data_IF_570370653267
#
_entry.id   IF_570370653267
#
_cell.length_a   1.000
_cell.length_b   1.000
_cell.length_c   1.000
_cell.angle_alpha   90.00
_cell.angle_beta   90.00
_cell.angle_gamma   90.00
#
_symmetry.space_group_name_H-M   'P 1'
#
loop_
_entity.id
_entity.type
_entity.pdbx_description
1 polymer ?
#
# COMPACT_ATOMS: atom_id res chain seq x y z
N UNK A 1 -9.07 -18.66 -3.26
CA UNK A 1 -8.64 -18.06 -4.36
C UNK A 1 -8.46 -19.11 -5.93
N UNK A 2 -8.92 -19.28 -7.18
CA UNK A 2 -8.66 -19.83 -7.96
C UNK A 2 -7.46 -19.00 -8.73
N UNK A 3 -6.36 -19.46 -8.90
CA UNK A 3 -5.38 -18.67 -9.51
C UNK A 3 -5.24 -18.66 -10.99
N UNK A 4 -5.92 -19.30 -11.63
CA UNK A 4 -6.34 -19.69 -13.13
C UNK A 4 -6.83 -18.04 -13.52
N UNK A 5 -6.52 -17.73 -14.66
CA UNK A 5 -6.87 -16.26 -15.10
C UNK A 5 -7.54 -17.34 -16.39
N UNK A 6 -8.78 -16.54 -17.17
CA UNK A 6 -9.30 -16.63 -18.42
C UNK A 6 -8.67 -15.77 -19.67
N UNK A 7 -8.29 -15.91 -20.02
CA UNK A 7 -7.08 -15.53 -20.99
C UNK A 7 -8.26 -15.07 -22.99
N UNK A 8 -9.09 -15.49 -22.86
CA UNK A 8 -10.15 -15.69 -23.85
C UNK A 8 -10.84 -13.87 -23.59
N UNK A 9 -11.11 -13.73 -22.33
CA UNK A 9 -11.67 -12.68 -22.52
C UNK A 9 -10.94 -11.44 -23.19
N UNK A 10 -9.18 -11.47 -23.17
CA UNK A 10 -8.58 -10.55 -24.10
C UNK A 10 -8.96 -10.58 -25.69
N UNK A 11 -9.78 -11.41 -26.12
CA UNK A 11 -9.49 -11.57 -27.42
C UNK A 11 -10.32 -10.40 -28.40
N UNK A 12 -11.29 -9.53 -27.88
CA UNK A 12 -11.88 -8.55 -28.37
C UNK A 12 -11.03 -7.67 -28.59
N UNK A 13 -9.77 -7.37 -27.48
CA UNK A 13 -9.32 -6.05 -27.27
C UNK A 13 -7.81 -6.10 -27.44
N UNK A 14 -7.56 -4.94 -28.32
CA UNK A 14 -6.29 -4.85 -29.25
C UNK A 14 -5.12 -4.34 -28.47
N UNK A 15 -5.41 -3.79 -27.76
CA UNK A 15 -4.81 -2.86 -26.37
C UNK A 15 -4.41 -3.56 -25.25
N UNK A 16 -2.57 -4.12 -25.57
CA UNK A 16 -2.46 -4.90 -24.20
C UNK A 16 -2.35 -4.58 -22.28
N UNK A 17 -2.96 -3.05 -22.72
CA UNK A 17 -3.04 -2.60 -21.33
C UNK A 17 -4.75 -3.19 -21.07
N UNK A 18 -5.31 -3.05 -22.26
CA UNK A 18 -6.71 -3.53 -22.13
C UNK A 18 -7.23 -4.98 -21.97
N UNK A 19 -6.78 -5.40 -22.39
CA UNK A 19 -6.09 -6.56 -22.40
C UNK A 19 -6.03 -7.53 -21.10
N UNK A 20 -4.90 -6.64 -20.40
CA UNK A 20 -4.75 -7.41 -19.21
C UNK A 20 -5.19 -6.73 -17.80
N UNK A 21 -6.34 -5.62 -18.15
CA UNK A 21 -7.32 -5.38 -17.45
C UNK A 21 -8.71 -5.86 -17.28
N UNK A 22 -9.29 -6.17 -18.97
CA UNK A 22 -10.25 -7.01 -18.75
C UNK A 22 -9.99 -8.40 -17.83
N UNK A 23 -9.17 -9.27 -18.20
CA UNK A 23 -8.65 -10.49 -17.69
C UNK A 23 -8.57 -10.08 -16.05
N UNK A 24 -7.67 -9.48 -15.79
CA UNK A 24 -7.06 -9.41 -14.67
C UNK A 24 -8.51 -8.90 -13.75
N UNK A 25 -9.42 -7.87 -13.76
CA UNK A 25 -10.51 -7.41 -13.03
C UNK A 25 -11.27 -8.60 -12.71
N UNK A 26 -11.84 -9.22 -14.32
CA UNK A 26 -12.60 -10.74 -13.88
C UNK A 26 -12.20 -11.51 -13.18
N UNK A 27 -10.64 -11.66 -13.11
CA UNK A 27 -10.38 -12.76 -12.57
C UNK A 27 -10.17 -12.35 -10.44
N UNK A 28 -10.10 -10.59 -10.46
CA UNK A 28 -10.40 -9.97 -9.01
C UNK A 28 -11.89 -10.08 -8.70
N UNK A 29 -13.03 -10.13 -9.61
CA UNK A 29 -14.12 -9.97 -9.05
C UNK A 29 -14.73 -11.54 -8.62
N UNK A 30 -14.27 -12.09 -9.31
CA UNK A 30 -14.71 -13.96 -8.95
C UNK A 30 -13.69 -14.29 -8.06
N UNK A 31 -12.77 -13.88 -7.54
CA UNK A 31 -11.84 -14.06 -6.21
C UNK A 31 -11.50 -13.38 -5.31
N UNK A 32 -11.41 -12.28 -5.39
CA UNK A 32 -11.19 -11.21 -4.30
C UNK A 32 -12.10 -11.19 -3.26
N UNK A 33 -11.97 -11.17 -1.68
CA UNK A 33 -12.46 -10.95 -0.73
C UNK A 33 -11.92 -9.71 0.34
N UNK A 34 -13.07 -9.21 1.13
CA UNK A 34 -12.21 -8.27 2.15
C UNK A 34 -11.46 -8.77 3.14
N UNK A 35 -10.52 -8.24 3.17
CA UNK A 35 -9.11 -8.58 4.34
C UNK A 35 -9.42 -7.72 4.93
N UNK A 36 -10.89 -6.44 5.49
CA UNK A 36 -10.88 -5.84 6.64
C UNK A 36 -12.17 -5.97 6.96
N UNK A 37 -13.02 -7.26 6.86
CA UNK A 37 -14.11 -7.83 7.28
C UNK A 37 -14.19 -9.13 6.93
N UNK A 38 -15.42 -9.75 7.43
CA UNK A 38 -15.76 -11.23 7.12
C UNK A 38 -16.57 -11.70 5.90
N UNK A 39 -16.54 -10.51 5.32
CA UNK A 39 -16.79 -10.85 3.77
C UNK A 39 -16.41 -11.35 2.78
N UNK A 40 -16.76 -12.34 1.95
CA UNK A 40 -15.88 -13.70 1.53
C UNK A 40 -15.68 -12.84 -0.23
N UNK A 41 -16.51 -11.64 -0.39
CA UNK A 41 -16.44 -11.09 -2.04
C UNK A 41 -16.09 -9.71 -1.42
N UNK A 42 -16.02 -9.29 -2.68
CA UNK A 42 -16.29 -7.63 -3.42
C UNK A 42 -16.87 -7.69 -4.45
N UNK A 43 -16.99 -6.60 -4.92
CA UNK A 43 -17.91 -6.41 -5.79
C UNK A 43 -17.03 -4.73 -6.57
N UNK A 44 -17.58 -4.97 -7.91
CA UNK A 44 -17.20 -3.58 -8.64
C UNK A 44 -17.60 -2.84 -8.50
N UNK A 45 -16.57 -1.87 -8.25
CA UNK A 45 -17.17 -0.05 -8.44
C UNK A 45 -18.17 0.26 -9.76
N UNK A 46 -19.10 1.20 -10.12
CA UNK A 46 -19.36 1.54 -11.32
C UNK A 46 -18.75 2.30 -12.25
N UNK A 47 -18.41 1.81 -13.10
CA UNK A 47 -17.34 2.58 -14.25
C UNK A 47 -17.03 4.07 -14.37
N UNK A 48 -15.88 3.98 -14.32
CA UNK A 48 -15.62 5.45 -14.36
C UNK A 48 -15.34 5.79 -12.68
N UNK A 49 -15.75 5.16 -11.97
CA UNK A 49 -15.24 5.28 -10.65
C UNK A 49 -13.83 5.43 -10.45
N UNK A 50 -13.47 6.83 -9.69
CA UNK A 50 -12.33 7.63 -9.87
C UNK A 50 -11.47 6.78 -8.81
N UNK A 51 -10.27 6.58 -9.35
CA UNK A 51 -9.30 5.51 -8.40
C UNK A 51 -9.41 4.34 -7.32
N UNK A 52 -10.93 3.89 -7.95
CA UNK A 52 -11.37 2.39 -6.75
C UNK A 52 -11.89 1.58 -8.14
N UNK A 53 -11.64 0.49 -7.86
CA UNK A 53 -12.22 -0.76 -9.28
C UNK A 53 -13.12 -1.73 -8.44
N UNK A 54 -12.94 -1.73 -7.25
CA UNK A 54 -13.99 -2.47 -5.74
C UNK A 54 -14.26 -2.14 -4.69
N UNK A 55 -14.87 -2.49 -4.04
CA UNK A 55 -15.73 -2.04 -3.22
C UNK A 55 -16.63 -3.36 -2.04
N UNK A 56 -16.29 -3.23 -0.83
CA UNK A 56 -17.04 -4.08 -0.21
C UNK A 56 -18.11 -3.69 0.17
N UNK A 57 -19.23 -4.30 -0.51
CA UNK A 57 -20.39 -4.06 0.16
C UNK A 57 -20.65 -3.64 2.29
N UNK A 58 -20.11 -4.59 2.54
CA UNK A 58 -20.30 -4.89 4.55
C UNK A 58 -19.96 -3.91 4.66
N UNK A 59 -18.42 -3.70 4.61
CA UNK A 59 -17.38 -2.70 5.69
C UNK A 59 -17.23 -1.46 4.40
N UNK A 60 -17.81 -1.02 3.28
CA UNK A 60 -17.78 0.02 2.25
C UNK A 60 -15.73 -0.05 2.21
N UNK A 61 -14.51 -0.90 2.66
CA UNK A 61 -13.38 -0.49 1.99
C UNK A 61 -13.23 -0.62 0.68
N UNK A 62 -12.65 0.35 -0.14
CA UNK A 62 -12.81 0.13 -1.36
C UNK A 62 -11.36 -0.85 -1.62
N UNK A 63 -11.30 -0.48 -2.83
CA UNK A 63 -9.93 -1.74 -3.25
C UNK A 63 -9.56 -0.63 -4.80
N UNK A 64 -8.20 -0.60 -4.85
CA UNK A 64 -7.54 -0.34 -6.75
C UNK A 64 -6.41 -1.73 -6.72
N UNK A 65 -6.86 -1.94 -8.15
CA UNK A 65 -5.91 -3.37 -8.44
C UNK A 65 -4.90 -2.34 -9.77
N UNK A 66 -3.54 -2.80 -9.24
CA UNK A 66 -2.82 -2.59 -10.49
C UNK A 66 -1.87 -3.91 -11.15
N UNK A 67 -1.74 -3.97 -11.95
CA UNK A 67 -1.54 -5.60 -12.45
C UNK A 67 -0.32 -5.35 -13.38
N UNK A 68 -0.06 -6.39 -13.32
CA UNK A 68 1.72 -6.27 -14.51
C UNK A 68 2.40 -8.04 -14.58
N UNK A 69 2.45 -8.02 -15.89
CA UNK A 69 2.96 -9.60 -16.32
C UNK A 69 4.55 -9.22 -15.97
N UNK A 70 5.18 -8.53 -15.42
CA UNK A 70 6.90 -8.52 -14.82
C UNK A 70 6.05 -8.37 -13.38
N UNK A 71 7.12 -8.19 -12.15
CA UNK A 71 7.28 -8.07 -11.23
C UNK A 71 7.00 -6.22 -10.90
N UNK A 72 6.55 -5.98 -9.68
CA UNK A 72 6.83 -4.41 -10.15
C UNK A 72 7.96 -3.94 -9.14
N UNK A 73 8.34 -3.16 -9.33
CA UNK A 73 9.74 -2.29 -9.32
C UNK A 73 9.39 -1.63 -7.90
N UNK A 74 10.31 -0.47 -7.76
CA UNK A 74 10.14 0.42 -6.08
C UNK A 74 9.10 1.25 -6.80
N UNK A 75 8.47 1.40 -7.93
CA UNK A 75 7.20 2.80 -8.13
C UNK A 75 6.00 1.76 -8.94
N UNK A 76 5.32 2.03 -8.78
CA UNK A 76 3.86 1.69 -9.20
C UNK A 76 2.92 3.61 -10.07
N UNK A 77 2.64 2.87 -10.55
CA UNK A 77 2.17 4.08 -11.40
C UNK A 77 0.97 4.07 -11.13
N UNK A 78 0.02 5.66 -10.90
CA UNK A 78 -0.71 5.57 -9.99
C UNK A 78 -1.83 7.05 -11.30
N UNK A 79 -2.83 7.56 -10.48
CA UNK A 79 -3.65 8.34 -11.09
C UNK A 79 -3.22 9.97 -10.91
N UNK A 80 -4.08 10.76 -10.91
CA UNK A 80 -3.83 12.38 -10.74
C UNK A 80 -3.26 12.57 -9.24
N UNK A 81 -1.60 13.45 -9.01
CA UNK A 81 -1.42 13.39 -7.91
C UNK A 81 -2.02 13.99 -6.93
N UNK A 82 -2.60 15.28 -7.23
CA UNK A 82 -3.14 16.03 -6.65
C UNK A 82 -4.45 15.45 -5.82
N UNK A 83 -5.64 14.60 -6.85
CA UNK A 83 -6.35 13.52 -6.37
C UNK A 83 -6.20 12.50 -5.40
N UNK A 84 -4.73 12.13 -5.28
CA UNK A 84 -4.47 11.65 -4.54
C UNK A 84 -3.58 11.72 -2.79
N UNK A 85 -3.59 13.08 -3.00
CA UNK A 85 -2.87 13.52 -2.04
C UNK A 85 -4.38 14.08 -1.38
N UNK A 86 -5.53 14.33 -2.12
CA UNK A 86 -6.82 14.68 -1.33
C UNK A 86 -7.17 13.62 -0.99
N UNK A 87 -7.47 12.58 -1.52
CA UNK A 87 -8.20 11.50 -0.65
C UNK A 87 -6.99 10.88 0.51
N UNK A 88 -5.95 10.91 0.38
CA UNK A 88 -4.87 10.37 1.48
C UNK A 88 -5.33 11.23 2.61
N UNK A 89 -5.70 12.94 2.24
CA UNK A 89 -6.26 13.80 3.28
C UNK A 89 -7.48 13.40 3.84
N UNK A 90 -8.62 13.12 2.98
CA UNK A 90 -9.88 12.53 3.64
C UNK A 90 -9.95 10.81 4.06
N UNK A 91 -9.20 10.59 4.03
CA UNK A 91 -9.31 8.86 4.84
C UNK A 91 -9.90 7.84 3.33
N UNK A 92 -10.04 8.53 2.24
CA UNK A 92 -11.14 7.76 1.33
C UNK A 92 -10.08 7.12 -0.09
N UNK A 93 -8.48 7.26 0.34
CA UNK A 93 -7.93 6.03 -0.76
C UNK A 93 -8.33 4.67 -0.86
N UNK A 94 -8.10 4.05 -1.53
CA UNK A 94 -8.00 2.51 -1.71
C UNK A 94 -6.93 1.99 -1.27
N UNK A 95 -7.31 0.53 -0.91
CA UNK A 95 -6.46 -0.29 -0.65
C UNK A 95 -5.48 -0.71 -1.92
N UNK A 96 -4.75 -0.90 -1.90
CA UNK A 96 -3.83 -0.97 -3.20
C UNK A 96 -3.59 -2.40 -2.88
N UNK A 97 -4.31 -3.40 -4.48
CA UNK A 97 -3.91 -4.63 -4.90
C UNK A 97 -3.11 -4.56 -5.98
N UNK A 98 -1.68 -4.76 -5.90
CA UNK A 98 -0.60 -5.36 -7.05
C UNK A 98 -0.60 -7.14 -7.30
N UNK A 99 -0.95 -7.05 -8.41
CA UNK A 99 -1.14 -8.41 -8.60
C UNK A 99 -0.07 -8.92 -9.88
N UNK A 100 0.74 -9.84 -9.75
CA UNK A 100 1.44 -10.15 -10.75
C UNK A 100 0.98 -11.30 -11.08
N UNK A 101 1.17 -11.71 -13.08
CA UNK A 101 0.59 -12.86 -13.37
C UNK A 101 1.14 -13.07 -14.45
N UNK A 102 1.42 -14.35 -14.75
CA UNK A 102 1.84 -15.11 -15.91
C UNK A 102 1.06 -15.56 -17.22
N UNK A 103 1.39 -15.22 -18.40
CA UNK A 103 0.76 -14.92 -19.56
C UNK A 103 1.21 -16.50 -19.91
N UNK A 104 1.77 -17.14 -19.84
CA UNK A 104 2.33 -18.28 -20.28
C UNK A 104 1.76 -19.66 -19.43
N UNK A 105 1.61 -19.52 -18.28
CA UNK A 105 0.65 -20.45 -17.42
C UNK A 105 -0.30 -20.13 -17.40
N UNK A 106 -1.05 -18.68 -17.44
CA UNK A 106 -2.37 -18.05 -17.49
C UNK A 106 -2.77 -18.17 -16.40
N UNK A 107 -1.79 -18.04 -14.94
CA UNK A 107 -2.02 -17.83 -13.37
C UNK A 107 -1.84 -16.32 -13.20
N UNK A 108 -2.57 -16.04 -12.21
CA UNK A 108 -1.95 -15.57 -11.30
C UNK A 108 -0.71 -15.89 -10.36
N UNK A 109 0.22 -15.36 -10.24
CA UNK A 109 1.84 -15.49 -9.53
C UNK A 109 1.94 -15.28 -8.03
N UNK A 110 1.67 -13.79 -8.26
CA UNK A 110 1.48 -13.32 -7.04
C UNK A 110 0.40 -12.13 -7.09
N UNK A 111 -0.21 -11.79 -5.96
CA UNK A 111 -1.13 -10.90 -4.86
C UNK A 111 -0.73 -10.20 -4.26
N UNK A 112 -0.09 -8.77 -3.91
CA UNK A 112 -0.04 -8.34 -2.66
C UNK A 112 -1.31 -7.51 -2.29
N UNK A 113 -1.46 -6.91 -1.25
CA UNK A 113 -2.33 -6.08 -0.42
C UNK A 113 -1.76 -5.13 0.34
N UNK A 114 -1.67 -3.98 0.21
CA UNK A 114 -1.14 -2.65 0.64
C UNK A 114 -2.61 -2.40 1.06
N UNK A 115 -2.77 -2.04 2.48
CA UNK A 115 -3.91 -0.80 3.35
C UNK A 115 -4.00 0.04 3.32
N UNK A 116 -4.76 0.92 2.60
CA UNK A 116 -4.69 2.28 2.39
C UNK A 116 -4.23 3.39 3.49
N UNK A 117 -3.89 2.76 4.91
CA UNK A 117 -3.42 3.51 6.31
C UNK A 117 -1.74 3.58 5.96
N UNK A 118 -1.44 2.58 5.56
CA UNK A 118 0.28 2.14 4.75
C UNK A 118 0.70 3.33 3.76
N UNK A 119 -0.63 3.59 2.96
CA UNK A 119 0.06 4.85 2.23
C UNK A 119 0.37 6.45 2.71
N UNK A 120 1.18 6.95 2.37
CA UNK A 120 1.15 8.75 3.12
C UNK A 120 1.50 9.16 2.20
N UNK A 121 2.17 10.47 2.42
CA UNK A 121 2.31 11.56 1.14
C UNK A 121 3.97 11.33 0.84
N UNK A 122 4.65 10.87 1.92
CA UNK A 122 5.94 10.52 1.54
C UNK A 122 5.80 9.32 0.80
N UNK A 123 5.31 8.42 0.22
CA UNK A 123 4.83 7.58 -0.53
C UNK A 123 4.71 7.89 -1.61
N UNK A 124 3.96 8.97 -1.93
CA UNK A 124 3.96 9.69 -3.49
C UNK A 124 4.53 10.49 -3.50
N UNK A 125 5.11 10.03 -5.34
CA UNK A 125 5.95 10.45 -6.39
C UNK A 125 5.34 11.58 -7.34
N UNK A 126 5.48 12.96 -7.28
CA UNK A 126 4.99 13.48 -8.51
C UNK A 126 5.61 13.29 -9.74
N UNK A 127 4.58 13.10 -10.53
CA UNK A 127 5.16 12.87 -11.96
C UNK A 127 5.24 14.12 -12.82
N UNK A 128 6.57 14.40 -13.72
CA UNK A 128 6.74 15.24 -15.07
C UNK A 128 5.13 15.26 -15.48
N UNK A 129 4.47 16.45 -15.77
CA UNK A 129 3.14 16.95 -17.00
C UNK A 129 3.51 15.93 -18.00
N UNK A 130 2.36 15.24 -18.49
CA UNK A 130 2.39 14.84 -19.79
C UNK A 130 2.85 15.88 -21.04
N UNK A 131 3.36 15.71 -22.37
CA UNK A 131 4.00 16.84 -22.71
C UNK A 131 2.29 17.71 -23.82
N UNK A 132 2.88 18.47 -24.09
CA UNK A 132 1.68 19.30 -24.95
C UNK A 132 0.94 18.75 -25.97
N UNK A 133 1.63 17.78 -26.84
CA UNK A 133 0.99 16.70 -27.71
C UNK A 133 0.16 15.67 -27.27
N UNK A 134 0.36 15.71 -25.89
CA UNK A 134 -0.37 14.35 -25.75
C UNK A 134 -1.88 14.56 -25.48
N UNK A 135 -2.97 13.68 -25.63
CA UNK A 135 -4.38 14.00 -25.52
C UNK A 135 -4.76 14.49 -24.21
N UNK A 136 -3.99 14.27 -23.17
CA UNK A 136 -4.21 15.04 -21.33
C UNK A 136 -3.43 16.31 -20.93
N UNK A 137 -2.72 16.67 -22.53
CA UNK A 137 -1.53 17.52 -21.96
C UNK A 137 -1.66 18.19 -20.92
N UNK A 138 -0.33 18.45 -20.01
CA UNK A 138 -0.41 19.41 -18.71
C UNK A 138 -0.52 18.07 -17.91
N UNK A 139 -1.13 16.90 -17.94
CA UNK A 139 -1.91 16.20 -16.76
C UNK A 139 -0.77 15.90 -16.04
N UNK A 140 -0.46 15.55 -14.55
CA UNK A 140 0.35 15.66 -13.35
C UNK A 140 -0.47 13.94 -12.91
N UNK A 141 0.26 12.81 -13.25
CA UNK A 141 0.20 12.02 -12.12
C UNK A 141 1.19 11.52 -10.94
N UNK A 142 0.68 10.56 -10.34
CA UNK A 142 1.66 10.23 -9.66
C UNK A 142 2.72 8.65 -9.45
N UNK A 143 3.18 8.44 -8.81
CA UNK A 143 4.10 7.08 -8.69
C UNK A 143 3.70 6.81 -7.14
N UNK A 144 3.60 5.46 -6.80
CA UNK A 144 3.28 4.83 -5.20
C UNK A 144 5.09 4.89 -5.31
N UNK A 145 5.49 4.71 -4.37
CA UNK A 145 7.06 4.48 -4.36
C UNK A 145 7.05 3.50 -3.17
N UNK A 146 6.97 2.08 -3.12
CA UNK A 146 6.52 1.14 -2.78
C UNK A 146 7.87 0.74 -1.73
N UNK A 147 9.10 1.43 -1.79
CA UNK A 147 10.53 1.03 -0.76
C UNK A 147 9.97 2.34 0.34
N UNK A 148 8.67 3.45 0.60
CA UNK A 148 8.33 4.26 0.95
C UNK A 148 7.49 3.35 2.49
N UNK A 149 6.77 2.43 1.96
CA UNK A 149 5.69 1.53 2.59
C UNK A 149 6.84 0.55 2.81
N UNK A 150 6.39 0.53 4.49
CA UNK A 150 7.02 -0.63 5.38
C UNK A 150 6.10 -2.02 5.02
N UNK A 151 7.32 -2.45 5.24
CA UNK A 151 6.93 -4.50 4.67
C UNK A 151 5.64 -4.75 5.59
N UNK A 152 5.28 -4.25 6.95
CA UNK A 152 4.19 -4.41 7.74
C UNK A 152 3.17 -4.21 7.23
N UNK A 153 2.97 -3.07 5.95
CA UNK A 153 1.39 -3.45 4.51
C UNK A 153 1.60 -3.90 3.91
N UNK A 154 2.87 -4.90 3.38
CA UNK A 154 2.78 -5.27 2.05
C UNK A 154 2.55 -6.79 2.70
N UNK A 155 1.01 -6.83 2.92
CA UNK A 155 0.53 -8.29 2.93
C UNK A 155 -0.20 -9.60 1.80
N UNK A 156 1.08 -9.98 2.02
CA UNK A 156 0.65 -11.20 0.37
C UNK A 156 -0.68 -12.07 0.81
N UNK A 157 -1.20 -12.20 -0.46
CA UNK A 157 -2.27 -13.17 -0.28
C UNK A 157 -1.78 -14.20 -1.51
N UNK A 158 -0.89 -14.19 -2.36
CA UNK A 158 -0.64 -15.15 -3.14
C UNK A 158 0.62 -14.54 -3.13
N UNK A 159 1.29 -16.09 -3.15
CA UNK A 159 3.07 -15.74 -3.36
C UNK A 159 3.30 -17.49 -3.73
N UNK A 160 3.56 -17.05 -5.57
CA UNK A 160 4.28 -18.14 -6.34
C UNK A 160 3.61 -19.33 -6.97
N UNK A 161 1.77 -18.88 -6.47
CA UNK A 161 0.66 -19.28 -7.22
C UNK A 161 0.25 -19.73 -5.95
N UNK A 162 0.95 -19.71 -4.41
CA UNK A 162 0.21 -20.31 -3.19
C UNK A 162 -0.64 -19.65 -2.37
N UNK A 163 -1.75 -19.63 -2.53
CA UNK A 163 -2.65 -18.70 -1.91
C UNK A 163 -2.63 -19.30 -0.16
N UNK A 164 -2.47 -17.45 0.47
CA UNK A 164 -2.49 -17.32 2.16
C UNK A 164 -3.69 -17.82 2.69
N UNK A 165 -3.96 -18.49 3.69
CA UNK A 165 -5.61 -18.63 4.38
C UNK A 165 -6.37 -17.05 4.28
N UNK A 166 -7.38 -17.01 4.57
CA UNK A 166 -7.93 -15.49 4.66
C UNK A 166 -8.42 -15.09 6.55
N UNK A 167 -7.81 -16.29 7.51
CA UNK A 167 -7.56 -15.76 8.67
C UNK A 167 -6.36 -15.23 8.67
N UNK A 168 -5.48 -15.41 8.41
CA UNK A 168 -3.80 -15.28 8.17
C UNK A 168 -3.73 -14.03 7.47
N UNK A 169 -4.59 -13.42 6.39
CA UNK A 169 -4.44 -12.23 5.47
C UNK A 169 -5.09 -10.84 6.67
N UNK A 170 -6.62 -11.62 7.22
CA UNK A 170 -7.37 -10.59 8.21
C UNK A 170 -6.33 -10.11 9.63
N UNK A 171 -5.79 -11.34 10.05
CA UNK A 171 -4.70 -10.89 11.09
C UNK A 171 -3.62 -10.40 11.03
N UNK A 172 -3.48 -10.33 10.04
CA UNK A 172 -2.35 -9.41 9.18
C UNK A 172 -2.85 -8.35 8.70
N UNK A 173 -3.79 -7.87 8.31
CA UNK A 173 -4.89 -6.17 8.31
C UNK A 173 -5.10 -5.72 9.52
N UNK A 174 -5.85 -6.84 10.51
CA UNK A 174 -5.97 -5.59 11.70
C UNK A 174 -4.87 -5.92 12.98
N UNK A 175 -4.00 -6.49 12.52
CA UNK A 175 -2.68 -5.69 13.62
C UNK A 175 -2.36 -4.44 13.55
N UNK A 176 -2.28 -3.58 12.19
CA UNK A 176 -2.22 -2.03 11.86
C UNK A 176 -3.84 -1.62 11.55
N UNK A 177 -4.59 -1.99 12.04
CA UNK A 177 -5.92 -1.28 11.44
C UNK A 177 -6.23 -0.10 12.20
N UNK A 178 -5.20 0.36 13.58
CA UNK A 178 -5.55 1.52 14.19
C UNK A 178 -4.30 2.47 14.13
N UNK A 179 -3.64 1.97 13.15
CA UNK A 179 -3.02 3.03 12.09
C UNK A 179 -4.21 4.02 11.35
N UNK A 180 -5.28 3.93 10.74
CA UNK A 180 -5.60 4.56 10.06
C UNK A 180 -6.70 5.47 11.22
N UNK A 181 -7.18 5.13 12.13
CA UNK A 181 -7.63 5.88 12.99
C UNK A 181 -6.28 7.42 13.36
N UNK A 182 -5.14 7.91 12.96
CA UNK A 182 -4.05 8.30 13.46
C UNK A 182 -4.91 9.88 12.31
N UNK A 183 -4.50 10.49 12.42
CA UNK A 183 -4.77 12.28 11.85
C UNK A 183 -3.82 12.02 10.38
N UNK A 184 -3.86 12.54 9.81
CA UNK A 184 -2.89 12.58 8.01
C UNK A 184 -1.49 12.49 8.23
N UNK A 185 -1.14 13.94 9.27
CA UNK A 185 -0.19 13.97 9.40
C UNK A 185 0.43 13.35 10.52
N UNK A 186 0.13 12.51 11.51
CA UNK A 186 0.13 11.50 12.94
C UNK A 186 0.67 10.01 12.50
N UNK A 187 -0.15 9.94 10.70
CA UNK A 187 0.10 8.51 10.83
C UNK A 187 1.26 8.91 9.42
N UNK A 188 1.59 9.75 8.67
CA UNK A 188 2.72 10.00 7.96
C UNK A 188 4.18 10.09 8.69
N UNK A 189 3.92 10.68 10.21
CA UNK A 189 5.13 10.78 10.93
C UNK A 189 5.18 9.02 11.43
N UNK A 190 4.19 8.30 11.56
CA UNK A 190 4.78 6.87 12.57
C UNK A 190 4.87 6.49 11.67
N UNK A 191 4.23 6.10 9.87
CA UNK A 191 5.00 5.25 8.51
C UNK A 191 6.54 5.79 8.74
N UNK A 192 6.89 7.15 8.80
CA UNK A 192 8.02 7.46 8.37
C UNK A 192 9.33 6.76 9.23
N UNK A 193 8.74 6.74 10.58
CA UNK A 193 9.96 6.52 11.56
C UNK A 193 9.22 4.85 11.80
N UNK A 194 8.48 4.11 10.87
CA UNK A 194 8.62 2.80 10.71
C UNK A 194 9.11 2.10 9.95
N UNK A 195 9.16 2.86 8.36
CA UNK A 195 9.71 2.54 7.66
C UNK A 195 11.35 2.69 8.23
N UNK A 196 12.16 3.74 8.48
CA UNK A 196 13.50 4.19 9.10
C UNK A 196 13.74 2.83 9.89
N UNK A 197 13.02 2.51 11.00
CA UNK A 197 13.92 1.70 11.73
C UNK A 197 13.08 0.01 11.13
N UNK A 198 12.79 0.10 10.26
CA UNK A 198 12.78 -1.37 9.70
C UNK A 198 14.14 -1.12 8.52
N UNK A 199 14.28 -0.13 7.78
CA UNK A 199 15.67 0.06 7.08
C UNK A 199 16.70 -0.15 7.86
N UNK A 200 17.05 0.06 9.19
CA UNK A 200 17.94 -0.05 9.67
C UNK A 200 18.77 -1.82 9.93
N UNK A 201 17.56 -2.83 9.65
CA UNK A 201 18.02 -3.64 9.83
C UNK A 201 18.48 -4.68 11.10
N UNK A 202 17.79 -3.84 12.02
CA UNK A 202 18.49 -4.65 13.64
C UNK A 202 17.35 -4.63 14.20
N UNK A 203 17.22 -6.26 14.89
CA UNK A 203 16.28 -6.24 15.85
C UNK A 203 16.16 -5.75 16.98
N UNK A 204 17.76 -5.34 17.59
CA UNK A 204 17.03 -4.26 18.76
C UNK A 204 18.21 -3.02 17.94
N UNK A 205 17.83 -1.90 18.67
CA UNK A 205 18.10 -0.51 18.04
C UNK A 205 17.97 0.29 19.53
N UNK A 206 18.68 1.28 19.80
CA UNK A 206 18.70 2.55 20.46
C UNK A 206 17.93 3.61 20.17
N UNK A 207 17.47 4.45 20.91
CA UNK A 207 17.08 6.30 20.81
C UNK A 207 17.78 6.80 19.49
N UNK A 208 19.29 6.54 20.29
CA UNK A 208 20.78 7.11 19.76
C UNK A 208 20.84 6.74 17.97
N UNK A 209 20.67 5.51 18.10
CA UNK A 209 20.30 5.08 16.44
C UNK A 209 19.10 6.05 15.58
N UNK A 210 18.50 5.84 16.32
CA UNK A 210 17.24 6.77 15.35
C UNK A 210 17.59 8.36 15.54
N UNK A 211 18.27 9.36 16.58
CA UNK A 211 18.46 9.88 16.41
C UNK A 211 19.80 10.73 15.57
N UNK A 212 20.55 9.77 14.80
CA UNK A 212 20.97 9.61 13.90
C UNK A 212 20.70 10.17 12.84
N UNK A 213 19.42 9.99 12.37
CA UNK A 213 18.09 10.27 11.47
C UNK A 213 17.82 11.84 11.08
N UNK A 214 17.83 12.54 12.27
CA UNK A 214 17.37 13.37 12.94
C UNK A 214 17.33 14.60 11.29
N UNK A 215 18.06 14.71 11.14
CA UNK A 215 18.49 15.77 9.56
C UNK A 215 17.48 15.04 8.53
N UNK A 216 17.13 13.93 8.36
CA UNK A 216 16.51 13.03 7.51
C UNK A 216 15.10 13.79 7.34
N UNK A 217 14.82 13.46 9.09
CA UNK A 217 13.16 13.92 9.66
C UNK A 217 13.20 15.12 9.40
N UNK A 218 14.05 15.99 9.64
CA UNK A 218 14.21 17.56 9.43
C UNK A 218 14.00 18.16 8.17
N UNK A 219 14.61 17.65 7.19
CA UNK A 219 14.27 17.94 5.59
C UNK A 219 13.15 17.41 4.88
N UNK A 220 12.34 16.33 5.73
CA UNK A 220 10.83 15.37 4.98
C UNK A 220 9.64 16.51 6.44
N UNK A 221 10.34 17.01 7.44
CA UNK A 221 9.31 17.46 7.88
C UNK A 221 10.04 19.48 8.28
N UNK A 222 9.98 20.26 7.58
CA UNK A 222 11.17 21.68 7.69
C UNK A 222 10.03 22.73 8.84
N UNK A 223 8.89 22.54 8.74
CA UNK A 223 7.61 22.74 9.74
C UNK A 223 8.52 22.30 11.39
N UNK A 224 8.64 21.18 11.50
CA UNK A 224 8.84 20.81 12.73
C UNK A 224 9.89 21.30 13.39
N UNK A 225 10.17 21.97 14.50
CA UNK A 225 11.32 22.28 15.14
C UNK A 225 11.68 21.42 16.39
N UNK A 226 10.78 20.10 16.41
CA UNK A 226 11.37 19.60 17.80
C UNK A 226 11.37 18.04 17.46
N UNK A 227 12.09 17.84 16.41
CA UNK A 227 12.48 16.58 15.58
C UNK A 227 12.43 15.29 16.81
N UNK A 228 13.81 15.51 17.79
CA UNK A 228 13.74 14.54 18.48
C UNK A 228 12.47 14.03 19.31
N UNK A 229 12.34 15.04 20.06
CA UNK A 229 10.66 14.74 21.01
C UNK A 229 9.46 13.93 19.86
N UNK A 230 9.33 14.15 18.59
CA UNK A 230 8.37 13.98 17.92
C UNK A 230 8.71 12.70 17.55
N UNK A 231 9.42 12.27 16.98
CA UNK A 231 10.37 10.68 17.07
C UNK A 231 10.17 9.96 18.26
N UNK A 232 11.01 10.35 19.37
CA UNK A 232 9.75 9.43 20.76
C UNK A 232 8.49 9.44 21.13
N UNK A 233 7.71 10.51 20.58
CA UNK A 233 6.23 10.25 20.42
C UNK A 233 5.70 9.10 18.91
N UNK A 234 6.75 9.01 18.25
CA UNK A 234 5.71 8.41 17.53
C UNK A 234 6.51 6.71 17.76
N UNK A 235 7.73 6.61 18.24
CA UNK A 235 8.37 5.07 18.66
C UNK A 235 6.80 4.97 20.43
N UNK A 236 6.49 5.84 20.56
CA UNK A 236 5.61 5.39 21.76
C UNK A 236 4.37 4.82 20.93
N UNK A 237 3.70 5.85 19.79
CA UNK A 237 2.90 5.29 19.16
C UNK A 237 2.99 3.55 18.24
N UNK A 238 4.05 3.60 17.76
CA UNK A 238 4.49 2.34 17.50
C UNK A 238 4.40 1.32 18.43
N UNK A 239 4.89 1.33 19.70
CA UNK A 239 5.01 0.29 20.94
C UNK A 239 3.18 0.58 21.40
N UNK A 240 2.45 1.21 21.18
CA UNK A 240 0.61 1.02 21.64
C UNK A 240 0.23 0.61 20.53
N UNK A 241 1.01 0.32 19.28
CA UNK A 241 0.30 -0.80 18.01
C UNK A 241 0.89 -2.06 18.31
N UNK A 242 1.87 -2.55 19.16
CA UNK A 242 2.22 -3.24 19.36
C UNK A 242 3.50 -3.94 18.15
N UNK A 243 3.91 -2.76 17.32
CA UNK A 243 5.37 -3.11 16.58
C UNK A 243 6.52 -2.93 17.06
N UNK A 244 6.83 -2.34 17.94
CA UNK A 244 8.00 -2.70 18.66
C UNK A 244 7.90 -2.36 20.34
N UNK A 245 8.94 -2.93 20.62
CA UNK A 245 8.61 -3.04 22.20
C UNK A 245 9.75 -2.15 23.04
N UNK A 246 9.18 -1.77 24.09
CA UNK A 246 10.39 -0.59 24.88
C UNK A 246 11.09 -1.68 25.60
N UNK A 247 12.54 -1.57 25.51
CA UNK A 247 13.00 -2.26 26.83
C UNK A 247 13.72 -1.69 28.01
N UNK A 248 13.52 -0.32 28.32
CA UNK A 248 13.82 0.79 29.35
C UNK A 248 15.01 1.46 28.23
N UNK A 249 15.63 2.53 29.52
CA UNK A 249 16.46 3.49 28.87
C UNK A 249 16.86 3.71 27.62
N UNK A 250 15.92 3.95 26.82
CA UNK A 250 15.80 4.35 25.36
C UNK A 250 16.56 3.35 24.23
N UNK A 251 15.89 1.60 24.94
CA UNK A 251 16.39 0.79 24.22
C UNK A 251 14.64 -0.15 23.35
N UNK A 252 14.86 -0.48 21.99
CA UNK A 252 13.94 -1.04 21.74
C UNK A 252 14.01 -2.52 20.86
N UNK A 253 13.21 -3.14 20.90
CA UNK A 253 13.05 -4.20 19.91
C UNK A 253 12.05 -4.52 19.07
N UNK A 254 12.33 -4.44 17.77
CA UNK A 254 11.46 -4.59 16.48
C UNK A 254 10.17 -6.01 17.03
N UNK A 255 8.86 -5.87 16.78
CA UNK A 255 8.24 -7.08 16.54
C UNK A 255 8.26 -7.41 15.09
N UNK A 256 8.46 -8.44 14.75
CA UNK A 256 7.91 -9.59 13.33
C UNK A 256 7.05 -9.09 13.09
N UNK A 257 6.92 -8.52 12.04
CA UNK A 257 5.35 -8.13 11.04
C UNK A 257 5.18 -9.72 10.57
N UNK A 258 4.60 -10.75 11.42
CA UNK A 258 3.97 -12.24 11.02
C UNK A 258 3.67 -12.18 9.67
#
# INVERSE_FOLDING_TARGET
MNIALNLSLADNYKSPAQQARVVTESWAQDNLYCAACDSIRVERTPNNTEGSDFYCGSCRSSYQLKASKSDFGARVVDGAYEAMLRSLRAKSSPHLLLLRYDVNSSCVRRLILIPRHFISSSSIERRKPLASHARRAGWIGCYINLERVPDDGKITLIDSGKVATRRLVRERFGKTSDLSRLSFSARGWALDVLTMIRGMRKMRFSLADVYSYEQVFKEKYPGNRHIRPKIRQQLQVLRDMGLVDFLGTGQYHLRYSA
#
